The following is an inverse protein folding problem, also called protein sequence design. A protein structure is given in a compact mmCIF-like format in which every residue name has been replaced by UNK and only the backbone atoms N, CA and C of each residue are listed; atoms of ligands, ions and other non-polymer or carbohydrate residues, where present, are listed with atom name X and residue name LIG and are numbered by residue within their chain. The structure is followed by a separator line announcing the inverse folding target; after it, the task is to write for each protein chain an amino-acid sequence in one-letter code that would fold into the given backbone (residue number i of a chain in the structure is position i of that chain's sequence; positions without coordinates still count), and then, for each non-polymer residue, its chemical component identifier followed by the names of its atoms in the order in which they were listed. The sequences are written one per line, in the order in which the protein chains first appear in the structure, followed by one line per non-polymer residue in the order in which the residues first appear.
data_IF_233584230264
#
_entry.id   IF_233584230264
#
_cell.length_a   1.000
_cell.length_b   1.000
_cell.length_c   1.000
_cell.angle_alpha   90.00
_cell.angle_beta   90.00
_cell.angle_gamma   90.00
#
_symmetry.space_group_name_H-M   'P 1'
#
loop_
_entity.id
_entity.type
_entity.pdbx_description
1 polymer ?
#
# COMPACT_ATOMS: atom_id res chain seq x y z
N UNK A 1 -24.48 -9.80 2.94
CA UNK A 1 -24.66 -9.69 1.53
C UNK A 1 -24.22 -10.90 0.78
N UNK A 2 -25.56 -11.44 0.47
CA UNK A 2 -25.49 -12.49 -0.84
C UNK A 2 -24.75 -11.89 -2.51
N UNK A 3 -24.31 -12.51 -3.17
CA UNK A 3 -23.49 -12.39 -3.85
C UNK A 3 -24.43 -11.49 -5.61
N UNK A 4 -24.07 -11.08 -5.78
CA UNK A 4 -24.08 -10.02 -7.08
C UNK A 4 -23.18 -10.75 -8.15
N UNK A 5 -23.64 -11.49 -8.82
CA UNK A 5 -22.91 -11.74 -10.32
C UNK A 5 -21.78 -12.74 -10.88
N UNK A 6 -21.98 -13.92 -10.29
CA UNK A 6 -20.89 -14.75 -11.22
C UNK A 6 -21.14 -16.32 -10.78
N UNK A 7 -21.12 -17.91 -11.33
CA UNK A 7 -21.58 -18.75 -11.36
C UNK A 7 -20.38 -19.26 -10.35
N UNK A 8 -20.69 -19.79 -9.22
CA UNK A 8 -19.58 -20.19 -7.79
C UNK A 8 -18.70 -20.90 -8.80
N UNK A 9 -17.49 -20.97 -8.43
CA UNK A 9 -16.45 -21.62 -8.63
C UNK A 9 -15.67 -22.55 -7.65
N UNK A 10 -14.50 -23.31 -8.16
CA UNK A 10 -13.39 -24.31 -7.04
C UNK A 10 -12.39 -23.55 -6.81
N UNK A 11 -11.20 -24.11 -5.92
CA UNK A 11 -10.48 -23.18 -5.67
C UNK A 11 -9.25 -23.17 -6.37
N UNK A 12 -9.70 -24.35 -8.05
CA UNK A 12 -8.46 -24.48 -8.95
C UNK A 12 -8.53 -23.19 -9.95
N UNK A 13 -9.98 -22.51 -9.94
CA UNK A 13 -9.97 -21.49 -10.61
C UNK A 13 -9.71 -20.12 -9.71
N UNK A 14 -10.40 -20.79 -8.78
CA UNK A 14 -9.54 -19.03 -7.69
C UNK A 14 -8.46 -18.83 -7.84
N UNK A 15 -7.53 -20.26 -7.96
CA UNK A 15 -5.98 -20.10 -8.01
C UNK A 15 -5.63 -19.39 -9.70
N UNK A 16 -6.17 -19.71 -10.49
CA UNK A 16 -6.08 -19.09 -12.11
C UNK A 16 -6.47 -17.96 -11.89
N UNK A 17 -7.23 -17.27 -11.42
CA UNK A 17 -7.89 -16.25 -11.94
C UNK A 17 -7.34 -14.73 -10.78
N UNK A 18 -7.02 -15.71 -9.79
CA UNK A 18 -5.94 -14.52 -8.72
C UNK A 18 -4.56 -14.66 -9.07
N UNK A 19 -4.21 -15.88 -9.87
CA UNK A 19 -2.41 -16.23 -10.11
C UNK A 19 -1.85 -16.32 -8.91
N UNK A 20 -2.43 -16.95 -8.00
CA UNK A 20 -1.87 -17.83 -6.71
C UNK A 20 -2.30 -19.22 -6.33
N UNK A 21 -1.26 -19.78 -5.84
CA UNK A 21 -1.09 -21.52 -5.82
C UNK A 21 -2.09 -21.39 -4.89
N UNK A 22 -3.00 -23.08 -5.00
CA UNK A 22 -3.63 -23.25 -3.98
C UNK A 22 -3.38 -23.46 -2.54
N UNK A 23 -2.11 -24.03 -2.63
CA UNK A 23 -1.77 -23.74 -1.28
C UNK A 23 -1.58 -22.33 -0.80
N UNK A 24 -0.94 -20.97 -1.18
CA UNK A 24 -1.31 -20.11 -1.06
C UNK A 24 -3.27 -19.11 -0.10
N UNK A 25 -4.01 -19.97 -1.40
CA UNK A 25 -4.87 -19.84 -1.05
C UNK A 25 -5.96 -20.55 0.37
N UNK A 26 -5.38 -21.94 0.51
CA UNK A 26 -5.51 -22.82 1.94
C UNK A 26 -5.20 -21.61 2.87
N UNK A 27 -4.39 -21.60 2.81
CA UNK A 27 -3.17 -20.31 3.79
C UNK A 27 -4.12 -19.28 4.37
N UNK A 28 -4.37 -19.05 3.52
CA UNK A 28 -5.21 -17.21 3.77
C UNK A 28 -6.46 -18.02 4.19
N UNK A 29 -6.74 -18.66 3.78
CA UNK A 29 -8.03 -19.70 4.65
C UNK A 29 -8.08 -20.26 6.23
N UNK A 30 -7.01 -21.18 6.20
CA UNK A 30 -6.44 -21.30 7.58
C UNK A 30 -6.28 -20.30 9.02
N UNK A 31 -5.60 -19.15 7.92
CA UNK A 31 -5.82 -17.95 9.07
C UNK A 31 -6.79 -16.70 8.90
N UNK A 32 -7.97 -17.50 8.47
CA UNK A 32 -9.36 -17.08 8.94
C UNK A 32 -9.91 -15.63 7.77
N UNK A 33 -8.58 -15.32 6.90
CA UNK A 33 -8.55 -14.13 5.81
C UNK A 33 -9.59 -14.36 4.76
N UNK A 34 -10.37 -15.60 4.56
CA UNK A 34 -11.38 -15.54 3.37
C UNK A 34 -12.99 -15.79 3.92
N UNK A 35 -13.23 -14.53 4.48
CA UNK A 35 -14.79 -14.50 4.36
C UNK A 35 -15.89 -14.88 3.64
N UNK A 36 -16.98 -15.74 3.96
CA UNK A 36 -18.23 -16.32 3.26
C UNK A 36 -18.14 -16.66 2.49
N UNK A 37 -16.99 -18.13 2.59
CA UNK A 37 -16.52 -19.25 1.83
C UNK A 37 -18.19 -20.59 2.00
N UNK A 38 -19.04 -20.74 1.20
CA UNK A 38 -19.76 -21.66 1.06
C UNK A 38 -19.46 -22.85 1.04
N UNK A 39 -19.92 -23.92 1.48
CA UNK A 39 -19.67 -25.17 0.64
C UNK A 39 -21.09 -25.88 -0.63
N UNK A 40 -20.44 -26.66 -1.44
CA UNK A 40 -21.51 -27.60 -2.21
C UNK A 40 -22.12 -28.50 -1.75
N UNK A 41 -23.09 -29.39 -2.22
CA UNK A 41 -24.30 -30.79 -1.62
C UNK A 41 -22.80 -32.00 -1.56
N UNK A 42 -21.69 -31.79 -2.38
CA UNK A 42 -20.52 -32.68 -1.58
C UNK A 42 -19.47 -32.00 -0.74
N UNK A 43 -19.45 -31.10 0.03
CA UNK A 43 -18.61 -30.44 1.12
C UNK A 43 -17.62 -29.87 0.27
N UNK A 44 -17.85 -29.79 -0.87
CA UNK A 44 -16.71 -28.78 -1.17
C UNK A 44 -16.49 -27.34 -1.39
N UNK A 45 -15.65 -26.79 -0.96
CA UNK A 45 -15.78 -25.29 -0.84
C UNK A 45 -15.82 -24.72 -2.40
N UNK A 46 -16.80 -23.37 -2.52
CA UNK A 46 -17.42 -22.68 -3.41
C UNK A 46 -17.13 -21.09 -3.57
N UNK A 47 -16.41 -20.86 -4.71
CA UNK A 47 -15.65 -19.08 -4.27
C UNK A 47 -16.72 -18.39 -5.63
N UNK A 48 -17.11 -17.23 -5.14
CA UNK A 48 -17.51 -16.29 -6.20
C UNK A 48 -16.29 -15.38 -6.52
N UNK A 49 -16.67 -14.21 -7.74
CA UNK A 49 -15.69 -13.22 -7.94
C UNK A 49 -15.47 -11.98 -6.46
N UNK A 50 -16.37 -12.37 -5.34
CA UNK A 50 -15.83 -11.45 -4.06
C UNK A 50 -14.58 -11.83 -3.34
N UNK A 51 -13.87 -13.36 -3.87
CA UNK A 51 -13.22 -13.80 -3.21
C UNK A 51 -11.81 -13.63 -4.01
N UNK A 52 -12.19 -13.30 -5.32
CA UNK A 52 -10.30 -12.78 -5.85
C UNK A 52 -10.46 -11.54 -5.64
N UNK A 53 -10.91 -10.74 -5.70
CA UNK A 53 -11.21 -9.12 -5.39
C UNK A 53 -10.56 -8.99 -3.51
N UNK A 54 -10.94 -10.15 -2.61
CA UNK A 54 -11.03 -9.98 -1.76
C UNK A 54 -9.27 -10.60 -1.00
N UNK A 55 -8.92 -11.72 -2.29
CA UNK A 55 -7.34 -12.21 -1.84
C UNK A 55 -6.89 -11.39 -2.25
N UNK A 56 -6.54 -10.53 -3.11
CA UNK A 56 -6.04 -9.28 -4.09
C UNK A 56 -5.82 -8.17 -2.88
N UNK A 57 -6.56 -8.01 -2.19
CA UNK A 57 -6.76 -6.91 -1.21
C UNK A 57 -5.85 -7.41 -0.23
N UNK A 58 -6.25 -8.59 0.73
CA UNK A 58 -5.69 -9.51 2.12
C UNK A 58 -3.94 -9.13 1.31
N UNK A 59 -3.51 -9.64 0.55
CA UNK A 59 -2.19 -10.07 -0.11
C UNK A 59 -1.54 -8.70 -0.23
N UNK A 60 -2.38 -7.91 -1.02
CA UNK A 60 -1.66 -6.17 -0.98
C UNK A 60 -1.24 -5.84 0.67
N UNK A 61 -2.79 -5.81 1.60
CA UNK A 61 -2.44 -5.65 2.72
C UNK A 61 -1.13 -5.95 3.06
N UNK A 62 -1.25 -7.52 3.30
CA UNK A 62 0.18 -8.23 3.59
C UNK A 62 1.55 -7.71 3.63
N UNK A 63 1.66 -7.36 2.29
CA UNK A 63 2.66 -7.02 1.63
C UNK A 63 3.05 -5.68 1.83
N UNK A 64 2.61 -4.83 1.96
CA UNK A 64 2.27 -3.53 2.71
C UNK A 64 2.21 -3.63 4.42
N UNK A 65 2.85 -4.68 4.66
CA UNK A 65 3.64 -4.45 6.35
C UNK A 65 1.87 -4.71 7.23
N UNK A 66 0.59 -4.99 6.80
CA UNK A 66 0.09 -5.32 8.00
C UNK A 66 0.33 -6.68 8.44
N UNK A 67 0.03 -6.70 9.81
CA UNK A 67 -0.08 -7.81 10.36
C UNK A 67 -1.12 -8.26 10.10
N UNK A 68 -1.21 -10.06 10.47
CA UNK A 68 -2.28 -11.15 10.35
C UNK A 68 -3.35 -10.96 11.21
N UNK A 69 -2.54 -10.07 12.59
CA UNK A 69 -4.13 -9.74 13.16
C UNK A 69 -4.92 -8.98 13.19
N UNK A 70 -4.05 -7.61 12.42
CA UNK A 70 -5.26 -6.75 12.18
C UNK A 70 -6.00 -7.42 10.49
N UNK A 71 -5.27 -8.17 9.97
CA UNK A 71 -6.17 -8.47 8.06
C UNK A 71 -7.65 -9.33 9.09
N UNK A 72 -7.45 -10.31 10.07
CA UNK A 72 -8.45 -11.08 11.21
C UNK A 72 -8.88 -10.39 11.28
N UNK A 73 -8.84 -9.02 12.18
CA UNK A 73 -9.95 -7.86 12.24
C UNK A 73 -10.44 -7.44 11.70
N UNK A 74 -10.13 -6.98 10.34
CA UNK A 74 -10.57 -6.50 9.38
C UNK A 74 -11.64 -7.46 8.65
N UNK A 75 -11.56 -8.42 8.38
CA UNK A 75 -12.32 -9.61 7.90
C UNK A 75 -13.67 -9.68 8.84
N UNK A 76 -13.63 -9.57 10.06
CA UNK A 76 -14.33 -9.98 10.91
C UNK A 76 -15.23 -8.41 11.37
N UNK A 77 -14.48 -7.77 11.03
CA UNK A 77 -15.70 -6.71 10.32
C UNK A 77 -16.30 -6.53 9.23
N UNK A 78 -15.68 -7.21 8.54
CA UNK A 78 -16.52 -6.70 7.23
C UNK A 78 -17.49 -8.10 7.26
N UNK A 79 -17.11 -9.19 7.97
CA UNK A 79 -18.32 -10.65 8.31
C UNK A 79 -19.43 -9.89 9.09
N UNK A 80 -19.69 -8.81 9.71
CA UNK A 80 -20.98 -8.52 10.31
C UNK A 80 -21.65 -7.04 9.18
N UNK A 81 -21.02 -6.80 8.09
CA UNK A 81 -21.68 -6.39 6.76
C UNK A 81 -21.89 -4.64 7.25
N UNK A 82 -23.10 -3.87 6.97
CA UNK A 82 -22.92 -2.45 7.18
C UNK A 82 -22.77 -1.83 8.10
N UNK A 83 -22.88 -2.26 9.78
CA UNK A 83 -22.79 -1.96 10.76
C UNK A 83 -21.18 -1.37 10.93
N UNK A 84 -20.53 -2.07 10.27
CA UNK A 84 -18.73 -1.66 10.73
C UNK A 84 -17.72 -0.95 9.58
N UNK A 85 -18.95 -0.56 8.75
CA UNK A 85 -18.27 0.40 7.34
C UNK A 85 -17.22 1.36 7.71
N UNK A 86 -17.32 1.92 9.02
CA UNK A 86 -17.09 3.09 9.70
C UNK A 86 -15.49 2.38 10.29
N UNK A 87 -15.36 1.57 11.01
CA UNK A 87 -14.33 0.97 11.89
C UNK A 87 -13.54 0.23 10.91
N UNK A 88 -13.79 -0.42 9.25
CA UNK A 88 -12.82 -1.04 8.27
C UNK A 88 -12.49 0.44 7.48
N UNK A 89 -13.23 0.97 7.68
CA UNK A 89 -12.18 2.32 6.78
C UNK A 89 -11.64 3.10 7.47
N UNK A 90 -11.69 3.20 8.69
CA UNK A 90 -10.64 3.59 9.73
C UNK A 90 -9.51 3.14 9.97
N UNK A 91 -9.43 1.68 10.30
CA UNK A 91 -8.50 0.74 9.96
C UNK A 91 -7.64 0.59 8.68
N UNK A 92 -8.40 0.24 7.75
CA UNK A 92 -7.43 0.71 6.09
C UNK A 92 -6.92 2.32 6.10
N UNK A 93 -7.73 3.47 6.45
CA UNK A 93 -7.17 4.20 6.66
C UNK A 93 -5.97 4.76 7.56
N UNK A 94 -5.51 4.24 8.65
CA UNK A 94 -4.56 4.00 9.57
C UNK A 94 -3.34 3.45 8.94
N UNK A 95 -3.84 2.27 8.06
CA UNK A 95 -2.67 1.35 7.63
C UNK A 95 -2.36 2.22 6.15
N UNK A 96 -3.40 2.95 5.71
CA UNK A 96 -2.68 4.08 4.53
C UNK A 96 -1.66 4.91 5.02
N UNK A 97 -1.98 5.41 6.37
CA UNK A 97 -0.87 6.51 7.03
C UNK A 97 0.71 6.08 6.97
N UNK A 98 0.35 5.05 7.53
CA UNK A 98 1.58 3.82 7.95
C UNK A 98 2.44 3.66 6.36
N UNK A 99 1.79 3.19 5.72
CA UNK A 99 2.48 3.06 4.18
C UNK A 99 2.72 3.68 3.59
N UNK A 100 2.23 5.51 3.37
CA UNK A 100 2.69 6.62 3.37
C UNK A 100 3.65 7.18 3.80
N UNK A 101 4.08 6.83 5.17
CA UNK A 101 5.62 7.32 6.04
C UNK A 101 6.16 6.64 5.23
N UNK A 102 6.14 5.16 5.13
CA UNK A 102 7.49 3.95 4.50
C UNK A 102 7.82 4.42 2.91
N UNK A 103 6.69 4.63 2.43
CA UNK A 103 7.15 5.32 1.35
C UNK A 103 7.49 6.56 0.91
N UNK A 104 7.67 7.48 1.85
CA UNK A 104 8.81 8.65 2.19
C UNK A 104 10.08 8.55 2.25
N UNK A 105 10.05 7.56 3.52
CA UNK A 105 11.62 7.25 4.18
C UNK A 105 12.15 6.31 2.63
N UNK A 106 11.27 5.53 1.86
CA UNK A 106 11.90 5.24 1.02
C UNK A 106 12.49 5.89 -0.33
N UNK A 107 11.89 6.46 -0.49
CA UNK A 107 12.16 7.46 -1.49
C UNK A 107 13.70 8.50 -1.10
N UNK A 108 13.57 9.02 0.48
CA UNK A 108 14.69 9.49 0.53
C UNK A 108 16.04 8.63 0.58
N UNK A 109 16.19 7.47 0.93
CA UNK A 109 17.11 6.65 0.64
C UNK A 109 17.29 6.32 -0.26
N UNK A 110 16.03 6.21 -2.01
CA UNK A 110 16.87 5.82 -2.85
C UNK A 110 17.46 7.09 -3.59
N UNK A 111 16.93 8.71 -3.16
CA UNK A 111 17.59 9.60 -3.49
C UNK A 111 18.97 9.93 -2.67
N UNK A 112 19.26 8.89 -1.97
CA UNK A 112 20.45 8.98 -1.35
C UNK A 112 21.40 7.91 -2.12
N UNK A 113 20.87 6.90 -2.73
CA UNK A 113 21.68 6.14 -3.14
C UNK A 113 21.82 6.62 -5.13
N UNK A 114 21.16 7.21 -5.14
CA UNK A 114 21.13 7.90 -6.57
C UNK A 114 21.93 9.09 -6.99
N UNK A 115 22.33 9.69 -5.67
CA UNK A 115 23.39 10.56 -5.69
C UNK A 115 24.65 9.96 -5.70
N UNK A 116 24.61 8.84 -4.82
CA UNK A 116 25.81 7.74 -4.67
C UNK A 116 26.48 7.47 -6.46
N UNK A 117 25.54 6.90 -7.15
CA UNK A 117 25.28 6.26 -8.23
C UNK A 117 26.18 7.52 -8.85
N UNK A 118 25.76 8.97 -8.91
CA UNK A 118 26.21 9.84 -9.71
C UNK A 118 27.40 10.47 -9.49
N UNK A 119 27.58 10.36 -8.20
CA UNK A 119 29.25 10.69 -7.68
C UNK A 119 30.24 9.75 -8.00
N UNK A 120 29.83 8.53 -8.34
CA UNK A 120 30.91 7.22 -9.04
C UNK A 120 30.59 7.49 -10.34
N UNK A 121 29.50 7.80 -11.11
CA UNK A 121 29.67 8.28 -12.74
C UNK A 121 30.71 9.42 -12.62
N UNK A 122 30.84 10.37 -11.91
CA UNK A 122 31.82 11.64 -11.99
C UNK A 122 33.16 11.25 -12.10
N UNK A 123 33.21 10.80 -11.08
CA UNK A 123 34.44 10.26 -10.61
C UNK A 123 35.11 9.06 -12.38
N UNK A 124 34.40 7.85 -12.30
CA UNK A 124 34.75 7.93 -13.64
C UNK A 124 34.84 8.10 -14.76
N UNK A 125 34.61 8.64 -15.30
CA UNK A 125 34.69 10.04 -16.11
C UNK A 125 35.27 10.96 -16.46
N UNK A 126 35.74 11.56 -14.87
CA UNK A 126 36.94 13.06 -14.61
C UNK A 126 38.10 12.29 -14.31
N UNK A 127 38.19 10.62 -13.90
CA UNK A 127 39.38 10.22 -13.61
C UNK A 127 39.97 10.95 -12.62
N UNK A 128 39.13 11.75 -11.55
CA UNK A 128 38.92 12.24 -10.48
C UNK A 128 37.91 12.31 -9.16
N UNK A 129 38.31 12.09 -7.83
CA UNK A 129 36.88 11.65 -6.87
C UNK A 129 36.18 13.19 -6.92
N UNK A 130 35.75 13.16 -7.20
CA UNK A 130 34.34 14.36 -7.08
C UNK A 130 34.36 14.88 -5.51
N UNK A 131 33.66 16.14 -4.71
CA UNK A 131 33.89 16.29 -3.58
C UNK A 131 32.86 15.82 -2.65
N UNK A 132 33.05 15.54 -1.80
CA UNK A 132 31.76 14.69 -1.20
C UNK A 132 30.50 15.91 -1.43
N UNK A 133 29.77 15.28 -1.78
CA UNK A 133 27.72 15.64 -1.95
C UNK A 133 28.02 17.00 -0.78
N UNK A 134 27.17 17.69 -0.79
CA UNK A 134 26.95 18.35 0.41
C UNK A 134 26.08 17.98 1.13
N UNK A 135 26.14 18.25 2.43
CA UNK A 135 25.65 17.48 3.65
C UNK A 135 24.49 18.49 3.46
N UNK A 136 23.25 18.22 2.47
CA UNK A 136 21.31 19.09 2.58
C UNK A 136 21.95 20.31 2.43
N UNK A 137 21.88 20.94 1.58
CA UNK A 137 21.33 22.08 1.35
C UNK A 137 19.82 22.00 1.87
N UNK A 138 19.34 23.12 2.50
CA UNK A 138 18.34 23.01 3.51
C UNK A 138 17.42 23.62 1.72
N UNK A 139 16.30 22.49 1.70
CA UNK A 139 15.35 22.68 0.52
C UNK A 139 15.02 24.73 0.93
N UNK A 140 15.12 25.36 -0.09
CA UNK A 140 14.73 26.70 -0.57
C UNK A 140 12.64 27.01 -0.13
N UNK A 141 12.73 27.61 0.57
CA UNK A 141 11.03 27.62 0.31
C UNK A 141 10.11 28.05 -1.26
N UNK A 142 9.32 27.51 -1.38
CA UNK A 142 8.72 28.11 -2.47
C UNK A 142 8.79 29.21 -3.39
N UNK A 143 8.96 29.72 -4.06
CA UNK A 143 9.15 31.18 -4.58
C UNK A 143 7.52 31.64 -5.06
N UNK A 144 7.28 32.48 -3.76
CA UNK A 144 6.05 33.65 -4.53
C UNK A 144 5.28 33.63 -3.91
N UNK A 145 4.78 34.39 -2.62
CA UNK A 145 3.96 35.24 -2.28
C UNK A 145 3.87 37.09 -2.16
N UNK A 146 4.05 37.54 -3.62
CA UNK A 146 4.42 39.00 -3.39
C UNK A 146 2.94 39.64 -2.66
N UNK A 147 3.01 40.61 -1.98
CA UNK A 147 2.25 41.89 -1.48
C UNK A 147 3.69 42.75 -1.36
N UNK A 148 3.81 43.14 -2.36
CA UNK A 148 3.17 44.92 -2.86
C UNK A 148 3.55 46.07 -2.48
N UNK A 149 4.13 46.57 -2.38
CA UNK A 149 3.76 48.42 -1.98
C UNK A 149 3.91 49.09 -0.53
N UNK A 150 4.85 50.10 -0.13
CA UNK A 150 5.38 50.80 -0.68
C UNK A 150 4.95 52.40 -0.10
N UNK A 151 5.81 53.09 0.51
CA UNK A 151 6.31 54.53 0.89
C UNK A 151 6.65 54.98 1.63
N UNK A 152 7.80 56.03 1.09
CA UNK A 152 9.06 56.58 1.13
C UNK A 152 9.19 57.53 2.83
N UNK A 153 10.29 57.39 3.21
CA UNK A 153 10.19 58.34 4.12
C UNK A 153 10.02 60.19 4.49
N UNK A 154 9.22 60.40 5.07
CA UNK A 154 9.47 61.98 5.52
C UNK A 154 10.63 62.31 6.23
N UNK A 155 11.39 63.54 5.42
CA UNK A 155 12.31 64.48 6.62
C UNK A 155 12.15 65.05 7.37
N UNK A 156 12.30 65.67 8.19
CA UNK A 156 12.50 66.64 9.01
C UNK A 156 11.94 67.87 9.04
#
# INVERSE_FOLDING_TARGET
MPAEGGTPFHIGELAQRTGRTVHAIRWYETQGLVPGVVRDEGGRRLYGELHVGWLDLMDRLRRTGMSIAEMREYTALALQGKATLRQRRDLLAAHRARVAETIADWNQALSLVERKIDFYDDWMQSGHRPPLLPAEAPRAPPPGQKRRGGRPPTPR
#
